data_IF_043299046588
#
_entry.id   IF_043299046588
#
_cell.length_a   1.000
_cell.length_b   1.000
_cell.length_c   1.000
_cell.angle_alpha   90.00
_cell.angle_beta   90.00
_cell.angle_gamma   90.00
#
_symmetry.space_group_name_H-M   'P 1'
#
loop_
_entity.id
_entity.type
_entity.pdbx_description
1 polymer ?
#
# COMPACT_ATOMS: atom_id res chain seq x y z
N UNK A 1 3.21 -6.83 -34.31
CA UNK A 1 2.36 -6.60 -33.29
C UNK A 1 3.19 -7.08 -31.74
N UNK A 2 4.40 -5.76 -31.28
CA UNK A 2 5.12 -5.47 -30.47
C UNK A 2 3.94 -6.24 -29.17
N UNK A 3 4.15 -7.13 -28.41
CA UNK A 3 3.94 -7.07 -27.39
C UNK A 3 4.25 -6.19 -26.40
N UNK A 4 2.95 -5.34 -26.17
CA UNK A 4 3.80 -4.70 -25.00
C UNK A 4 3.54 -5.36 -23.42
N UNK A 5 4.72 -5.71 -22.78
CA UNK A 5 4.96 -6.45 -21.76
C UNK A 5 4.37 -5.16 -21.06
N UNK A 6 3.00 -5.99 -20.52
CA UNK A 6 2.20 -4.77 -19.81
C UNK A 6 2.90 -5.19 -18.10
N UNK A 7 3.40 -4.22 -17.16
CA UNK A 7 4.03 -4.78 -16.32
C UNK A 7 2.63 -4.67 -15.46
N UNK A 8 2.71 -6.62 -14.72
CA UNK A 8 2.14 -7.01 -14.24
C UNK A 8 2.39 -7.51 -12.80
N UNK A 9 1.60 -7.69 -11.54
CA UNK A 9 2.27 -8.00 -10.57
C UNK A 9 1.33 -8.72 -9.66
N UNK A 10 1.46 -8.98 -8.72
CA UNK A 10 0.81 -10.31 -7.71
C UNK A 10 0.22 -9.71 -6.51
N UNK A 11 -0.89 -9.70 -5.74
CA UNK A 11 -1.12 -9.36 -4.85
C UNK A 11 -1.49 -10.66 -3.85
N UNK A 12 -1.34 -10.81 -2.70
CA UNK A 12 -1.88 -11.35 -1.68
C UNK A 12 -2.97 -10.92 -1.23
N UNK A 13 -4.03 -11.58 -1.02
CA UNK A 13 -4.78 -11.42 0.21
C UNK A 13 -5.59 -12.05 1.47
N UNK A 14 -5.20 -12.35 2.81
CA UNK A 14 -6.01 -12.82 3.73
C UNK A 14 -7.88 -12.31 3.68
N UNK A 15 -8.54 -13.12 3.29
CA UNK A 15 -9.86 -13.35 3.36
C UNK A 15 -10.63 -13.74 3.93
N UNK A 16 -11.63 -13.46 5.26
CA UNK A 16 -12.22 -13.85 5.96
C UNK A 16 -13.43 -14.73 5.39
N UNK A 17 -12.42 -16.16 4.87
CA UNK A 17 -13.79 -16.76 3.92
C UNK A 17 -14.19 -17.97 4.67
N UNK A 18 -16.09 -17.86 5.19
CA UNK A 18 -16.54 -18.77 5.96
C UNK A 18 -16.88 -20.26 5.08
N UNK A 19 -17.47 -19.70 3.97
CA UNK A 19 -17.74 -21.25 2.89
C UNK A 19 -17.40 -20.35 1.32
N UNK A 20 -17.76 -21.61 0.28
CA UNK A 20 -17.94 -22.00 -0.80
C UNK A 20 -18.40 -20.05 -1.71
N UNK A 21 -19.65 -19.93 -0.68
CA UNK A 21 -20.58 -18.77 -0.97
C UNK A 21 -19.68 -17.28 -0.81
N UNK A 22 -18.82 -17.78 -0.22
CA UNK A 22 -17.99 -16.18 0.19
C UNK A 22 -16.79 -16.03 -1.60
N UNK A 23 -16.54 -17.35 -1.75
CA UNK A 23 -15.81 -17.66 -3.19
C UNK A 23 -16.48 -17.00 -3.98
N UNK A 24 -17.70 -17.38 -4.16
CA UNK A 24 -18.50 -16.70 -5.68
C UNK A 24 -18.92 -15.65 -5.57
N UNK A 25 -19.39 -15.20 -3.92
CA UNK A 25 -19.73 -13.35 -4.36
C UNK A 25 -17.78 -12.87 -4.88
N UNK A 26 -16.70 -13.30 -4.18
CA UNK A 26 -15.70 -12.33 -4.78
C UNK A 26 -15.34 -12.60 -6.42
N UNK A 27 -15.79 -13.93 -6.71
CA UNK A 27 -15.42 -14.27 -8.45
C UNK A 27 -16.85 -13.31 -8.89
N UNK A 28 -17.77 -12.54 -8.88
CA UNK A 28 -18.63 -12.19 -9.22
C UNK A 28 -18.41 -10.75 -9.46
N UNK A 29 -18.17 -10.30 -8.09
CA UNK A 29 -17.98 -9.12 -8.01
C UNK A 29 -16.86 -8.47 -8.93
N UNK A 30 -15.75 -9.25 -9.09
CA UNK A 30 -14.19 -8.86 -9.78
C UNK A 30 -14.20 -9.17 -10.69
N UNK A 31 -15.39 -9.96 -11.34
CA UNK A 31 -15.32 -9.79 -13.37
C UNK A 31 -16.03 -8.59 -13.58
N UNK A 32 -16.18 -8.02 -13.04
CA UNK A 32 -16.83 -6.36 -13.12
C UNK A 32 -15.34 -5.30 -13.35
N UNK A 33 -14.12 -6.18 -13.22
CA UNK A 33 -13.01 -5.38 -12.96
C UNK A 33 -12.08 -5.96 -14.33
N UNK A 34 -11.89 -5.72 -15.45
CA UNK A 34 -11.49 -6.46 -16.46
C UNK A 34 -10.09 -6.41 -16.30
N UNK A 35 -9.60 -5.47 -15.37
CA UNK A 35 -7.90 -5.20 -15.56
C UNK A 35 -7.34 -6.29 -14.39
N UNK A 36 -8.21 -6.74 -13.63
CA UNK A 36 -8.07 -7.82 -11.93
C UNK A 36 -8.49 -9.18 -12.35
N UNK A 37 -7.22 -10.52 -12.36
CA UNK A 37 -7.58 -11.66 -12.19
C UNK A 37 -7.06 -12.44 -11.47
N UNK A 38 -7.67 -13.31 -11.08
CA UNK A 38 -8.21 -14.29 -9.80
C UNK A 38 -6.76 -15.17 -10.58
N UNK A 39 -5.97 -15.34 -9.42
CA UNK A 39 -5.03 -16.14 -9.48
C UNK A 39 -5.43 -17.54 -8.79
N UNK A 40 -5.20 -17.35 -7.89
CA UNK A 40 -6.50 -18.38 -6.66
C UNK A 40 -7.49 -17.83 -5.92
N UNK A 41 -8.15 -18.66 -5.23
CA UNK A 41 -8.66 -17.91 -4.44
C UNK A 41 -9.09 -19.55 -3.49
N UNK A 42 -8.68 -19.52 -2.32
CA UNK A 42 -8.81 -20.55 -1.65
C UNK A 42 -9.56 -20.79 -0.29
N UNK A 43 -10.69 -21.10 0.25
CA UNK A 43 -11.32 -20.80 1.20
C UNK A 43 -10.81 -21.44 2.53
N UNK A 44 -10.11 -22.47 2.33
CA UNK A 44 -9.81 -23.33 3.57
C UNK A 44 -8.23 -22.70 3.75
N UNK A 45 -7.73 -22.14 3.51
CA UNK A 45 -6.89 -21.02 3.86
C UNK A 45 -6.85 -19.50 3.75
N UNK A 46 -7.87 -19.33 3.85
CA UNK A 46 -8.60 -17.97 3.78
C UNK A 46 -7.62 -17.35 3.12
N UNK A 47 -7.17 -17.19 1.37
CA UNK A 47 -6.89 -16.67 0.97
C UNK A 47 -6.86 -16.49 -0.40
N UNK A 48 -6.69 -15.33 -1.07
CA UNK A 48 -6.60 -14.78 -2.69
C UNK A 48 -5.73 -14.38 -2.78
N UNK A 49 -5.40 -14.42 -3.94
CA UNK A 49 -3.91 -13.82 -4.87
C UNK A 49 -5.01 -13.40 -6.24
N UNK A 50 -4.56 -12.18 -6.32
CA UNK A 50 -5.08 -11.45 -7.70
C UNK A 50 -3.61 -11.12 -8.41
N UNK A 51 -3.62 -11.05 -9.65
CA UNK A 51 -2.94 -10.36 -10.66
C UNK A 51 -3.05 -9.44 -10.98
N UNK A 52 -2.80 -7.87 -10.94
CA UNK A 52 -2.96 -6.68 -11.17
C UNK A 52 -1.82 -6.14 -12.57
N UNK A 53 -2.33 -5.16 -12.83
CA UNK A 53 -1.19 -4.12 -14.00
C UNK A 53 -1.76 -2.64 -13.11
N UNK A 54 -1.00 -1.38 -14.25
CA UNK A 54 -0.80 -0.55 -13.94
C UNK A 54 -2.71 -0.15 -13.66
N UNK A 55 -3.92 -0.12 -14.88
CA UNK A 55 -4.98 -0.43 -15.20
C UNK A 55 -5.56 -0.36 -14.26
N UNK A 56 -5.49 -1.59 -13.30
CA UNK A 56 -6.11 -2.23 -12.30
C UNK A 56 -6.65 -1.16 -11.12
N UNK A 57 -7.75 -0.97 -10.15
CA UNK A 57 -7.64 -0.64 -8.84
C UNK A 57 -6.16 -0.92 -8.07
N UNK A 58 -6.10 0.02 -7.10
CA UNK A 58 -4.94 -0.14 -5.98
C UNK A 58 -5.42 -1.82 -5.34
N UNK A 59 -4.77 -2.02 -4.52
CA UNK A 59 -4.53 -2.85 -3.67
C UNK A 59 -5.55 -2.27 -3.05
N UNK A 60 -5.79 -1.35 -2.05
CA UNK A 60 -6.23 -0.88 -1.33
C UNK A 60 -7.59 -0.34 -1.85
N UNK A 61 -8.10 -0.25 -3.15
CA UNK A 61 -9.43 0.24 -3.32
C UNK A 61 -9.86 -1.38 -3.66
N UNK A 62 -9.16 -2.61 -3.89
CA UNK A 62 -9.98 -3.60 -3.92
C UNK A 62 -10.22 -4.20 -2.23
N UNK A 63 -9.12 -4.00 -1.31
CA UNK A 63 -9.28 -4.32 -0.08
C UNK A 63 -10.80 -4.05 0.28
N UNK A 64 -11.15 -1.94 0.00
CA UNK A 64 -12.10 -1.63 0.37
C UNK A 64 -13.25 -2.13 0.00
N UNK A 65 -13.83 -2.74 -1.23
CA UNK A 65 -14.41 -3.61 -2.28
C UNK A 65 -15.00 -4.54 -1.68
N UNK A 66 -13.79 -5.11 -1.04
CA UNK A 66 -13.95 -6.57 -0.08
C UNK A 66 -14.79 -6.02 0.88
N UNK A 67 -13.85 -5.61 1.29
CA UNK A 67 -14.60 -4.93 3.02
C UNK A 67 -16.24 -4.31 2.96
N UNK A 68 -16.44 -2.96 2.15
CA UNK A 68 -17.37 -2.29 2.50
C UNK A 68 -18.65 -2.86 1.41
N UNK A 69 -18.43 -3.65 0.23
CA UNK A 69 -19.21 -4.19 -0.39
C UNK A 69 -19.84 -5.49 -0.35
N UNK A 70 -18.30 -6.34 0.17
CA UNK A 70 -18.54 -7.81 0.04
C UNK A 70 -19.21 -8.33 1.63
N UNK A 71 -18.97 -7.16 2.44
CA UNK A 71 -18.39 -7.52 4.18
C UNK A 71 -17.58 -8.65 4.35
N UNK A 72 -16.81 -8.59 3.60
CA UNK A 72 -15.23 -9.88 3.68
C UNK A 72 -14.16 -8.88 4.57
N UNK A 73 -14.16 -9.06 5.71
CA UNK A 73 -12.66 -9.14 6.67
C UNK A 73 -11.53 -9.00 5.28
N UNK A 74 -10.66 -8.30 4.93
CA UNK A 74 -9.91 -8.35 3.87
C UNK A 74 -8.16 -7.60 4.56
N UNK A 75 -7.25 -8.58 4.36
CA UNK A 75 -5.60 -7.99 4.94
C UNK A 75 -4.82 -8.31 3.47
N UNK A 76 -3.92 -7.28 3.19
CA UNK A 76 -3.05 -7.52 2.31
C UNK A 76 -1.91 -8.09 3.09
N UNK A 77 -1.57 -9.03 2.27
CA UNK A 77 -0.60 -10.29 3.09
C UNK A 77 0.83 -10.23 2.60
N UNK A 78 1.15 -10.13 1.22
CA UNK A 78 2.49 -9.87 0.48
C UNK A 78 1.88 -9.39 -1.17
N UNK A 79 2.48 -8.57 -1.38
CA UNK A 79 3.12 -8.45 -2.65
C UNK A 79 4.41 -8.64 -3.84
N UNK A 80 3.94 -8.92 -4.81
CA UNK A 80 5.09 -9.04 -6.04
C UNK A 80 5.95 -10.87 -5.70
N UNK A 81 7.25 -10.78 -6.67
CA UNK A 81 7.99 -12.03 -6.35
C UNK A 81 9.38 -11.80 -6.12
N UNK A 82 9.12 -10.68 -6.22
CA UNK A 82 10.93 -10.20 -6.54
C UNK A 82 11.18 -9.16 -5.19
N UNK A 83 10.82 -8.12 -4.86
CA UNK A 83 11.16 -6.89 -4.00
C UNK A 83 9.80 -6.55 -3.46
N UNK A 84 9.54 -6.10 -2.31
CA UNK A 84 8.49 -5.82 -1.94
C UNK A 84 8.88 -4.78 -0.54
N UNK A 85 8.06 -3.58 -0.69
CA UNK A 85 8.78 -2.82 0.81
C UNK A 85 7.43 -1.86 0.85
N UNK A 86 7.42 -1.36 1.69
CA UNK A 86 6.39 -0.87 2.81
C UNK A 86 6.73 0.44 3.15
N UNK A 87 5.87 1.70 3.11
CA UNK A 87 5.99 2.29 4.46
C UNK A 87 4.28 2.46 4.84
N UNK A 88 4.70 3.10 6.22
CA UNK A 88 3.52 3.52 6.89
C UNK A 88 3.37 5.27 6.99
N UNK A 89 2.98 5.75 6.27
CA UNK A 89 3.14 7.21 6.55
C UNK A 89 2.35 7.71 7.98
N UNK A 90 3.19 8.30 8.56
CA UNK A 90 2.93 9.38 9.95
C UNK A 90 2.90 10.91 9.80
N UNK A 91 2.01 11.27 10.11
CA UNK A 91 1.87 13.23 9.92
C UNK A 91 3.16 13.57 11.21
N UNK A 92 3.45 14.82 10.90
CA UNK A 92 4.21 15.01 11.74
C UNK A 92 3.59 16.02 12.74
N UNK A 93 4.38 16.56 13.62
CA UNK A 93 3.66 17.07 14.65
C UNK A 93 3.22 18.36 14.43
N UNK A 94 2.97 19.08 13.61
CA UNK A 94 2.14 19.96 12.82
C UNK A 94 1.23 19.12 11.61
N UNK A 95 1.36 18.14 11.68
CA UNK A 95 0.03 17.10 10.74
C UNK A 95 -0.51 16.24 11.21
N UNK A 96 -0.92 15.80 13.50
CA UNK A 96 -1.16 14.38 13.74
C UNK A 96 -2.37 13.34 12.84
N UNK A 97 -2.79 14.30 11.98
CA UNK A 97 -4.21 13.41 11.89
C UNK A 97 -3.54 12.81 10.40
N UNK A 98 -2.87 13.11 9.55
CA UNK A 98 -1.94 12.43 8.76
C UNK A 98 -1.73 10.81 8.83
N UNK A 99 -2.31 10.30 7.84
CA UNK A 99 -1.54 8.70 7.87
C UNK A 99 -1.79 8.30 6.60
N UNK A 100 -0.75 7.60 6.56
CA UNK A 100 -1.10 6.40 4.79
C UNK A 100 -0.16 5.26 4.66
N UNK A 101 -0.49 4.62 3.85
CA UNK A 101 0.34 3.24 3.21
C UNK A 101 1.00 3.65 2.03
N UNK A 102 2.18 3.27 1.55
CA UNK A 102 2.87 3.55 0.08
C UNK A 102 3.52 1.73 0.60
N UNK A 103 3.35 1.62 -0.90
CA UNK A 103 3.74 -0.17 -1.57
C UNK A 103 4.44 -0.10 -2.26
N UNK A 104 5.84 -0.57 -2.31
CA UNK A 104 6.67 -0.49 -3.85
C UNK A 104 6.61 -2.23 -3.44
N UNK A 105 6.98 -2.44 -5.36
CA UNK A 105 6.38 -3.40 -5.97
C UNK A 105 7.76 -3.52 -7.04
N UNK A 106 8.87 -4.80 -7.07
CA UNK A 106 9.59 -4.11 -7.87
C UNK A 106 10.07 -5.24 -8.64
N UNK A 107 10.62 -5.64 -10.17
CA UNK A 107 9.97 -7.24 -10.76
C UNK A 107 11.45 -7.18 -11.08
N UNK A 108 11.72 -8.42 -11.42
CA UNK A 108 13.62 -8.74 -11.58
C UNK A 108 14.27 -7.60 -12.66
N UNK A 109 13.33 -7.16 -13.43
CA UNK A 109 13.57 -6.05 -14.34
C UNK A 109 14.05 -5.07 -13.52
N UNK A 110 13.85 -4.49 -12.48
CA UNK A 110 13.85 -3.01 -11.84
C UNK A 110 13.11 -2.02 -11.87
N UNK A 111 11.59 -2.65 -12.62
CA UNK A 111 10.37 -1.79 -12.82
C UNK A 111 9.74 -1.63 -11.38
N UNK A 112 9.76 -0.90 -10.98
CA UNK A 112 8.78 -0.41 -9.52
C UNK A 112 7.69 -0.21 -9.85
N UNK A 113 6.75 -0.69 -9.13
CA UNK A 113 5.44 0.05 -9.02
C UNK A 113 5.34 0.80 -7.69
N UNK A 114 5.13 1.42 -7.60
CA UNK A 114 4.48 2.46 -6.41
C UNK A 114 3.02 2.69 -6.13
N UNK A 115 2.84 2.57 -5.28
CA UNK A 115 0.80 2.44 -4.92
C UNK A 115 0.70 3.08 -3.39
N UNK A 116 0.52 4.03 -3.13
CA UNK A 116 0.27 5.26 -1.98
C UNK A 116 -1.35 5.59 -2.09
N UNK A 117 -1.55 5.22 -0.62
CA UNK A 117 -2.57 5.84 -0.03
C UNK A 117 -2.67 6.68 1.06
N UNK A 118 -2.73 8.29 0.95
CA UNK A 118 -2.37 8.72 2.25
C UNK A 118 -3.91 9.49 2.80
N UNK A 119 -4.05 9.62 3.56
CA UNK A 119 -5.59 10.40 4.23
C UNK A 119 -5.36 11.22 5.77
N UNK A 120 -6.40 12.36 5.63
CA UNK A 120 -6.15 13.26 6.50
C UNK A 120 -5.42 14.83 6.24
N UNK A 121 -5.27 14.66 5.26
CA UNK A 121 -5.16 16.57 4.52
C UNK A 121 -6.74 17.58 4.70
N UNK A 122 -6.10 18.49 5.60
CA UNK A 122 -7.31 19.35 5.65
C UNK A 122 -7.47 20.65 4.65
N UNK A 123 -6.71 20.42 3.50
CA UNK A 123 -6.49 21.35 2.44
C UNK A 123 -6.75 20.69 1.30
N UNK A 124 -6.54 21.27 0.45
CA UNK A 124 -6.93 21.23 -1.13
C UNK A 124 -5.22 21.76 -1.82
N UNK A 125 -4.42 21.63 -0.69
CA UNK A 125 -3.10 21.83 -1.48
C UNK A 125 -2.63 20.80 -2.56
N UNK A 126 -1.19 20.97 -3.38
CA UNK A 126 -0.65 19.78 -3.98
C UNK A 126 0.71 19.87 -3.37
N UNK A 127 0.94 18.62 -3.51
CA UNK A 127 2.16 17.66 -2.64
C UNK A 127 3.06 17.16 -3.66
N UNK A 128 4.11 17.18 -2.92
CA UNK A 128 5.16 16.20 -3.76
C UNK A 128 5.56 14.93 -3.10
N UNK A 129 5.68 14.02 -3.62
CA UNK A 129 6.20 12.49 -2.89
C UNK A 129 7.59 11.80 -3.61
N UNK A 130 8.00 12.33 -2.68
CA UNK A 130 9.56 11.66 -2.65
C UNK A 130 10.27 10.63 -1.64
N UNK A 131 11.68 9.74 -2.01
CA UNK A 131 12.06 9.56 -1.08
C UNK A 131 13.50 10.49 -0.86
N UNK A 132 13.95 10.46 0.82
CA UNK A 132 15.12 10.92 1.18
C UNK A 132 16.21 10.37 1.71
N UNK A 133 17.16 11.04 2.08
CA UNK A 133 18.41 10.85 1.91
C UNK A 133 18.38 9.55 3.70
N UNK A 134 18.06 9.93 4.51
CA UNK A 134 18.06 9.08 5.98
C UNK A 134 16.18 8.73 6.03
N UNK A 135 16.26 7.61 6.96
CA UNK A 135 15.28 6.85 7.73
C UNK A 135 15.37 7.33 8.85
N UNK A 136 15.52 8.79 9.34
CA UNK A 136 15.43 9.59 10.57
C UNK A 136 14.26 9.84 10.84
N UNK A 137 13.28 9.61 11.49
CA UNK A 137 11.54 10.24 12.00
C UNK A 137 11.84 10.69 13.51
N UNK A 138 13.00 11.07 14.15
CA UNK A 138 13.21 11.36 15.48
C UNK A 138 12.51 12.86 14.88
N UNK A 139 12.57 13.87 14.54
CA UNK A 139 12.63 15.31 14.28
C UNK A 139 10.87 15.26 14.46
N UNK A 140 10.39 16.42 14.90
CA UNK A 140 9.03 16.76 15.07
C UNK A 140 8.29 16.79 13.99
N UNK A 141 9.41 17.81 13.05
CA UNK A 141 9.05 18.60 11.77
C UNK A 141 9.79 16.72 10.68
N UNK A 142 10.03 15.90 10.73
CA UNK A 142 10.43 15.06 10.49
C UNK A 142 11.78 15.86 9.19
N UNK A 143 12.40 16.61 9.28
CA UNK A 143 13.33 17.40 8.72
C UNK A 143 14.86 16.54 9.37
N UNK A 144 14.96 15.73 9.88
CA UNK A 144 16.45 14.43 10.16
C UNK A 144 16.18 13.62 9.05
N UNK A 145 15.03 13.74 8.16
CA UNK A 145 15.36 12.70 7.15
C UNK A 145 16.25 13.10 5.97
N UNK A 146 16.65 14.42 5.98
CA UNK A 146 17.75 14.92 5.01
C UNK A 146 16.86 15.21 3.47
N UNK A 147 18.04 15.42 2.50
CA UNK A 147 17.38 15.90 1.40
C UNK A 147 16.58 14.93 0.63
N UNK A 148 15.59 15.04 -0.01
CA UNK A 148 15.02 14.30 -1.32
C UNK A 148 16.01 14.01 -2.57
N UNK A 149 16.40 12.50 -2.65
CA UNK A 149 17.63 12.38 -2.89
C UNK A 149 16.75 11.40 -4.67
N UNK A 150 15.49 10.75 -5.02
CA UNK A 150 14.52 10.48 -5.57
C UNK A 150 13.01 11.10 -5.57
N UNK A 151 12.56 11.84 -6.67
CA UNK A 151 10.96 12.04 -6.80
C UNK A 151 10.67 10.91 -7.38
N UNK A 152 9.18 10.76 -6.68
CA UNK A 152 8.43 9.94 -7.33
C UNK A 152 7.19 10.46 -7.66
N UNK A 153 6.13 11.74 -7.21
CA UNK A 153 5.62 12.44 -8.17
C UNK A 153 5.47 13.89 -7.18
N UNK A 154 4.48 14.19 -8.33
CA UNK A 154 4.72 15.92 -8.28
C UNK A 154 3.15 16.35 -8.26
N UNK A 155 3.13 17.64 -8.06
CA UNK A 155 1.86 18.22 -8.23
C UNK A 155 0.79 17.53 -7.56
N UNK A 156 0.70 16.76 -7.18
CA UNK A 156 -0.20 15.73 -6.63
C UNK A 156 -1.45 16.53 -5.65
N UNK A 157 -2.50 16.50 -6.13
CA UNK A 157 -3.86 17.46 -5.36
C UNK A 157 -4.23 16.33 -4.34
N UNK A 158 -4.95 16.77 -2.86
CA UNK A 158 -6.06 15.95 -2.32
C UNK A 158 -6.88 16.15 -2.74
N UNK A 159 -7.99 14.99 -2.54
CA UNK A 159 -8.90 14.90 -2.99
C UNK A 159 -10.11 14.49 -1.57
N UNK A 160 -10.88 14.91 -1.60
CA UNK A 160 -11.34 14.72 -0.07
C UNK A 160 -10.44 14.74 1.17
N UNK A 161 -9.45 14.86 1.30
CA UNK A 161 -8.89 14.40 2.51
C UNK A 161 -8.05 13.71 1.97
N UNK A 162 -7.80 13.03 0.79
CA UNK A 162 -7.07 11.90 0.33
C UNK A 162 -6.29 12.06 -0.78
N UNK A 163 -4.87 11.65 -0.86
CA UNK A 163 -4.27 11.37 -2.03
C UNK A 163 -3.57 9.84 -2.36
N UNK A 164 -3.86 10.18 -3.24
CA UNK A 164 -3.98 8.20 -3.86
C UNK A 164 -2.86 8.50 -5.28
N UNK A 165 -1.92 7.59 -4.79
CA UNK A 165 -0.62 7.79 -6.35
C UNK A 165 -0.42 6.18 -6.46
N UNK A 166 -0.67 6.09 -7.83
CA UNK A 166 -0.23 4.59 -8.51
C UNK A 166 0.62 4.68 -9.47
N UNK A 167 1.84 4.48 -9.40
CA UNK A 167 3.19 4.57 -11.07
C UNK A 167 3.85 4.32 -10.95
N UNK A 168 4.36 3.46 -12.41
CA UNK A 168 5.34 2.98 -12.71
C UNK A 168 6.62 3.41 -12.68
N UNK A 169 7.56 3.19 -12.36
CA UNK A 169 8.99 3.77 -12.31
C UNK A 169 10.13 2.58 -12.34
N UNK A 170 10.50 3.18 -13.71
CA UNK A 170 11.45 2.19 -14.48
C UNK A 170 13.35 2.18 -13.71
N UNK A 171 13.42 3.27 -12.71
CA UNK A 171 14.89 3.82 -12.88
C UNK A 171 14.72 3.70 -11.02
N UNK A 172 14.12 2.83 -10.62
CA UNK A 172 13.98 3.38 -9.01
C UNK A 172 14.31 1.53 -8.19
N UNK A 173 15.95 1.13 -8.30
CA UNK A 173 16.51 -0.23 -7.37
C UNK A 173 15.50 0.17 -5.70
N UNK A 174 14.76 -0.24 -5.56
CA UNK A 174 13.97 -0.34 -4.25
C UNK A 174 14.39 -1.13 -3.48
N UNK A 175 15.30 -2.28 -3.65
CA UNK A 175 16.04 -2.59 -2.85
C UNK A 175 17.37 -2.18 -2.30
N UNK A 176 17.88 -1.12 -2.59
CA UNK A 176 18.83 0.25 -1.83
C UNK A 176 18.22 1.32 -1.76
N UNK A 177 17.06 1.34 -1.19
CA UNK A 177 16.11 2.79 -1.09
C UNK A 177 15.89 1.83 0.73
N UNK A 178 15.72 0.59 0.82
CA UNK A 178 15.21 0.02 1.89
C UNK A 178 16.07 0.93 3.51
N UNK A 179 15.68 1.18 4.43
CA UNK A 179 16.31 1.84 5.25
C UNK A 179 15.89 3.86 5.26
N UNK A 180 16.22 4.14 4.29
CA UNK A 180 15.57 5.28 3.69
C UNK A 180 13.71 6.28 3.80
N UNK A 181 14.05 7.16 3.92
CA UNK A 181 12.81 7.28 4.30
C UNK A 181 11.64 7.80 2.65
N UNK A 182 10.56 7.86 2.83
CA UNK A 182 9.38 8.31 1.59
C UNK A 182 8.49 9.28 2.82
N UNK A 183 8.60 10.57 2.23
CA UNK A 183 7.77 11.50 2.47
C UNK A 183 7.08 12.53 1.44
N UNK A 184 6.20 13.37 2.25
CA UNK A 184 5.33 13.69 1.61
C UNK A 184 5.43 15.26 1.76
N UNK A 185 5.05 16.24 0.96
CA UNK A 185 6.35 17.52 0.97
C UNK A 185 4.76 18.59 0.43
N UNK A 186 4.34 19.61 1.39
CA UNK A 186 3.49 20.30 0.56
C UNK A 186 4.15 21.40 -0.10
N UNK A 187 3.61 22.01 -1.36
CA UNK A 187 4.32 22.78 -2.64
C UNK A 187 4.23 24.42 -2.17
N UNK A 188 3.25 24.78 -1.68
CA UNK A 188 3.54 25.92 -1.18
C UNK A 188 4.23 26.71 -0.08
N UNK A 189 5.04 26.04 1.17
CA UNK A 189 5.71 26.18 2.05
C UNK A 189 6.96 24.90 2.39
N UNK A 190 6.58 24.12 1.61
CA UNK A 190 7.89 22.90 1.63
C UNK A 190 7.79 21.64 2.99
N UNK A 191 6.56 22.24 3.70
CA UNK A 191 6.89 21.64 4.81
C UNK A 191 6.45 20.18 4.40
N UNK A 192 7.25 19.04 5.47
CA UNK A 192 6.72 18.00 5.35
C UNK A 192 5.79 16.93 6.11
N UNK A 193 4.75 16.79 5.72
CA UNK A 193 3.54 16.56 6.13
C UNK A 193 3.58 15.14 6.98
N UNK A 194 3.90 14.40 6.14
CA UNK A 194 4.07 12.89 6.73
C UNK A 194 5.46 12.33 6.45
N UNK A 195 5.97 11.52 6.79
CA UNK A 195 7.11 10.56 6.57
C UNK A 195 6.73 9.14 6.86
N UNK A 196 7.93 7.87 6.51
CA UNK A 196 7.97 6.75 6.80
C UNK A 196 9.14 6.31 6.70
N UNK A 197 9.87 5.09 6.92
CA UNK A 197 10.85 3.98 6.88
C UNK A 197 10.53 3.33 5.59
N UNK A 198 10.98 3.27 4.64
CA UNK A 198 11.14 2.14 3.61
C UNK A 198 11.30 0.73 3.84
N UNK A 199 10.29 0.32 4.50
CA UNK A 199 10.87 -1.08 5.29
C UNK A 199 10.68 -2.38 4.57
N UNK A 200 11.09 -3.34 4.66
CA UNK A 200 11.10 -4.50 3.71
C UNK A 200 9.25 -5.15 3.94
N UNK A 201 8.81 -5.57 2.77
CA UNK A 201 7.42 -5.79 3.37
C UNK A 201 7.49 -7.67 2.69
N UNK A 202 6.81 -8.41 2.96
CA UNK A 202 6.77 -9.76 2.53
C UNK A 202 6.43 -9.70 1.07
N UNK A 203 6.85 -10.76 0.55
CA UNK A 203 6.43 -11.37 -0.62
C UNK A 203 4.86 -11.91 -1.03
N UNK A 204 4.44 -12.54 -1.95
CA UNK A 204 3.15 -13.12 -1.50
C UNK A 204 3.74 -14.86 -1.40
N UNK A 205 2.89 -15.23 -0.64
CA UNK A 205 3.04 -16.89 -0.40
C UNK A 205 4.17 -16.74 1.12
N UNK A 206 4.46 -16.17 1.82
CA UNK A 206 6.14 -15.65 2.36
C UNK A 206 5.57 -15.08 3.75
N UNK A 207 4.69 -14.53 4.06
CA UNK A 207 3.95 -14.16 5.15
C UNK A 207 2.87 -15.18 5.73
N UNK A 208 3.32 -16.57 6.32
CA UNK A 208 2.92 -17.17 7.24
C UNK A 208 1.55 -16.87 8.49
N UNK A 209 2.28 -15.89 8.82
CA UNK A 209 2.13 -15.46 10.37
C UNK A 209 0.24 -15.49 10.23
N UNK A 210 0.09 -16.42 11.37
CA UNK A 210 -1.18 -16.27 11.64
C UNK A 210 -1.71 -15.49 13.42
N UNK A 211 -0.56 -15.31 13.83
CA UNK A 211 -0.66 -14.62 15.38
C UNK A 211 0.26 -13.52 15.33
N UNK A 212 0.29 -12.56 16.04
CA UNK A 212 1.25 -11.74 16.17
C UNK A 212 1.53 -11.81 17.93
N UNK A 213 3.63 -11.82 17.98
CA UNK A 213 3.92 -11.90 18.97
C UNK A 213 3.65 -11.23 19.93
N UNK A 214 3.89 -9.60 19.72
CA UNK A 214 3.54 -8.42 20.13
C UNK A 214 1.93 -8.07 21.03
N UNK A 215 1.28 -9.04 20.30
CA UNK A 215 0.24 -9.06 21.17
C UNK A 215 -0.53 -10.04 21.21
N UNK A 216 -0.17 -11.24 20.97
CA UNK A 216 -0.34 -12.82 21.08
C UNK A 216 -1.98 -12.83 20.34
N UNK A 217 -2.54 -12.03 19.49
CA UNK A 217 -3.74 -12.12 19.02
C UNK A 217 -3.75 -12.75 17.62
N UNK A 218 -4.38 -13.23 16.69
CA UNK A 218 -4.84 -13.48 15.44
C UNK A 218 -4.85 -12.45 14.95
N UNK A 219 -4.55 -12.27 13.36
CA UNK A 219 -4.93 -11.40 12.60
C UNK A 219 -6.49 -10.76 12.34
N UNK A 220 -7.28 -11.73 12.81
CA UNK A 220 -8.90 -11.29 12.76
C UNK A 220 -9.02 -10.62 14.02
N UNK A 221 -8.22 -11.30 15.25
CA UNK A 221 -8.66 -10.26 16.71
C UNK A 221 -7.75 -9.16 16.69
N UNK A 222 -6.86 -8.92 16.10
CA UNK A 222 -6.12 -7.57 15.58
C UNK A 222 -7.13 -6.63 15.11
N UNK A 223 -7.68 -7.28 13.92
CA UNK A 223 -8.29 -6.57 13.29
C UNK A 223 -10.21 -5.97 13.72
N UNK A 224 -10.46 -6.95 14.42
CA UNK A 224 -11.91 -6.74 15.35
C UNK A 224 -11.53 -5.58 16.32
N UNK A 225 -10.09 -5.35 16.88
CA UNK A 225 -9.82 -4.65 18.02
C UNK A 225 -9.45 -3.29 17.52
N UNK A 226 -8.84 -3.03 15.97
CA UNK A 226 -8.80 -2.20 15.82
C UNK A 226 -10.29 -1.06 15.01
N UNK A 227 -11.12 -2.13 14.20
CA UNK A 227 -12.92 -1.58 14.01
C UNK A 227 -13.22 -1.43 15.10
N UNK A 228 -13.06 -2.05 16.35
CA UNK A 228 -13.45 -1.43 17.76
C UNK A 228 -13.33 -0.47 18.32
N UNK A 229 -12.15 0.44 17.76
CA UNK A 229 -11.15 1.48 17.93
C UNK A 229 -11.93 2.79 17.07
N UNK A 230 -13.13 2.91 16.80
CA UNK A 230 -13.14 4.36 15.80
C UNK A 230 -12.79 4.85 16.84
N UNK A 231 -12.35 6.31 16.28
CA UNK A 231 -12.19 7.43 16.97
C UNK A 231 -12.76 8.34 16.50
#
# INVERSE_FOLDING_TARGET
MTATNDFSFQVEFAVLMKCDACRIKIIEELKNLPSVHIDEINVANQRLVLRLNESSPSAFEIQNLLENKLQLNTIIRGTGNFIAAVGELRGSDHYPGVFGVARFIQNEQKQCLFDAVIDGFTDSSSYNVGIHEYGDLSDSDLKSIGSEIFNIATNIQSIDGKLSVKKKIDNLDISAKIGQSLAVRKNDNGDIIAASVIARASKILNNTKKVCACSGKTLWEERETIDQKLF
#
